data_IF_321784614790
#
_entry.id   IF_321784614790
#
_cell.length_a   1.000
_cell.length_b   1.000
_cell.length_c   1.000
_cell.angle_alpha   90.00
_cell.angle_beta   90.00
_cell.angle_gamma   90.00
#
_symmetry.space_group_name_H-M   'P 1'
#
loop_
_entity.id
_entity.type
_entity.pdbx_description
1 polymer ?
#
# COMPACT_ATOMS: atom_id res chain seq x y z
N UNK A 1 25.50 -12.68 -9.60
CA UNK A 1 24.30 -11.88 -9.60
C UNK A 1 24.90 -11.15 -8.47
N UNK A 2 24.14 -9.29 -8.62
CA UNK A 2 24.92 -8.45 -6.85
C UNK A 2 23.47 -9.06 -5.69
N UNK A 3 23.91 -9.61 -4.64
CA UNK A 3 23.42 -9.55 -3.34
C UNK A 3 22.11 -9.28 -2.73
N UNK A 4 22.80 -7.69 -2.90
CA UNK A 4 21.95 -6.31 -2.88
C UNK A 4 20.49 -6.08 -3.62
N UNK A 5 20.75 -6.98 -4.66
CA UNK A 5 19.67 -6.76 -6.40
C UNK A 5 18.67 -7.46 -5.91
N UNK A 6 19.56 -8.97 -6.13
CA UNK A 6 18.35 -10.11 -5.44
C UNK A 6 17.21 -9.94 -4.07
N UNK A 7 18.12 -9.28 -2.78
CA UNK A 7 17.59 -9.21 -1.92
C UNK A 7 16.37 -7.90 -2.01
N UNK A 8 16.72 -7.11 -2.67
CA UNK A 8 15.69 -5.86 -3.33
C UNK A 8 14.34 -6.29 -3.72
N UNK A 9 14.43 -7.20 -5.01
CA UNK A 9 13.27 -8.01 -5.81
C UNK A 9 12.98 -9.15 -4.86
N UNK A 10 13.42 -9.38 -3.86
CA UNK A 10 12.97 -10.70 -3.06
C UNK A 10 11.82 -9.88 -1.95
N UNK A 11 12.76 -8.95 -1.38
CA UNK A 11 11.64 -7.98 -1.01
C UNK A 11 10.31 -7.20 -1.51
N UNK A 12 10.34 -6.28 -2.71
CA UNK A 12 9.78 -6.70 -3.69
C UNK A 12 8.22 -7.46 -3.76
N UNK A 13 8.67 -8.80 -3.75
CA UNK A 13 7.72 -9.88 -4.38
C UNK A 13 6.80 -10.00 -3.06
N UNK A 14 7.84 -10.55 -1.62
CA UNK A 14 7.29 -10.66 -0.55
C UNK A 14 6.25 -9.73 -0.07
N UNK A 15 6.55 -8.35 0.11
CA UNK A 15 5.88 -7.34 -0.25
C UNK A 15 4.56 -7.26 -0.95
N UNK A 16 4.53 -7.66 -2.35
CA UNK A 16 3.65 -7.99 -3.20
C UNK A 16 2.73 -9.18 -2.47
N UNK A 17 3.46 -10.16 -2.44
CA UNK A 17 2.38 -11.29 -1.91
C UNK A 17 1.55 -11.32 -0.65
N UNK A 18 1.99 -10.16 0.49
CA UNK A 18 1.60 -9.51 1.54
C UNK A 18 0.28 -9.01 0.83
N UNK A 19 0.36 -7.93 0.19
CA UNK A 19 -1.00 -7.29 -0.71
C UNK A 19 -2.10 -7.97 -0.82
N UNK A 20 -1.64 -9.06 -1.86
CA UNK A 20 -2.27 -9.80 -2.50
C UNK A 20 -3.16 -10.71 -1.60
N UNK A 21 -2.53 -11.26 -0.19
CA UNK A 21 -3.09 -12.11 0.63
C UNK A 21 -4.02 -11.67 1.07
N UNK A 22 -3.67 -10.23 1.88
CA UNK A 22 -4.34 -9.60 2.96
C UNK A 22 -5.57 -9.77 1.89
N UNK A 23 -5.68 -9.08 0.50
CA UNK A 23 -6.98 -8.70 -0.50
C UNK A 23 -7.52 -10.01 -0.93
N UNK A 24 -6.91 -10.96 -0.50
CA UNK A 24 -8.00 -12.32 -0.52
C UNK A 24 -8.79 -12.71 0.40
N UNK A 25 -8.79 -12.25 2.07
CA UNK A 25 -9.59 -12.47 2.69
C UNK A 25 -11.11 -11.57 2.62
N UNK A 26 -12.13 -12.53 2.80
CA UNK A 26 -13.35 -12.39 2.85
C UNK A 26 -13.60 -10.52 3.42
N UNK A 27 -14.38 -10.11 3.08
CA UNK A 27 -14.94 -8.97 3.36
C UNK A 27 -15.29 -8.83 4.90
N UNK A 28 -15.71 -9.63 5.44
CA UNK A 28 -16.09 -10.18 7.04
C UNK A 28 -14.60 -9.98 7.92
N UNK A 29 -13.77 -11.07 7.60
CA UNK A 29 -12.21 -11.23 7.88
C UNK A 29 -11.64 -10.34 8.09
N UNK A 30 -11.47 -9.28 6.53
CA UNK A 30 -10.85 -8.01 6.68
C UNK A 30 -11.82 -7.12 7.42
N UNK A 31 -12.45 -6.94 7.31
CA UNK A 31 -13.32 -5.70 8.63
C UNK A 31 -13.14 -5.78 10.31
N UNK A 32 -12.70 -6.99 10.44
CA UNK A 32 -12.15 -7.84 12.18
C UNK A 32 -11.30 -7.16 12.06
N UNK A 33 -10.20 -7.09 11.28
CA UNK A 33 -8.77 -6.71 11.25
C UNK A 33 -8.47 -5.19 11.75
N UNK A 34 -9.62 -4.54 10.90
CA UNK A 34 -9.69 -3.18 10.88
C UNK A 34 -9.84 -2.60 12.36
N UNK A 35 -11.32 -3.36 12.63
CA UNK A 35 -12.53 -3.01 13.50
C UNK A 35 -10.95 -2.98 15.05
N UNK A 36 -10.73 -3.78 14.88
CA UNK A 36 -9.80 -4.30 16.11
C UNK A 36 -9.13 -2.84 16.37
N UNK A 37 -7.78 -2.37 15.63
CA UNK A 37 -7.46 -1.18 15.39
C UNK A 37 -8.14 0.45 15.42
N UNK A 38 -9.35 -0.04 14.56
CA UNK A 38 -10.28 1.18 15.17
C UNK A 38 -10.64 1.20 16.45
N UNK A 39 -10.94 0.28 17.21
CA UNK A 39 -11.65 0.54 18.20
C UNK A 39 -10.69 0.73 19.48
N UNK A 40 -9.54 0.03 19.16
CA UNK A 40 -8.39 1.00 20.18
C UNK A 40 -8.09 2.28 19.78
N UNK A 41 -7.78 2.70 18.66
CA UNK A 41 -8.03 4.02 18.46
C UNK A 41 -9.39 5.23 18.96
N UNK A 42 -10.43 4.52 18.97
CA UNK A 42 -11.50 5.14 19.37
C UNK A 42 -11.59 5.21 20.93
N UNK A 43 -11.20 4.30 21.71
CA UNK A 43 -11.57 3.97 22.70
C UNK A 43 -10.28 4.98 23.08
N UNK A 44 -8.79 4.94 22.59
CA UNK A 44 -8.07 6.42 22.85
C UNK A 44 -8.69 7.62 22.70
N UNK A 45 -9.50 7.95 21.80
CA UNK A 45 -10.17 9.27 21.71
C UNK A 45 -11.52 9.56 22.46
N UNK A 46 -11.97 8.55 23.10
CA UNK A 46 -13.24 8.67 23.87
C UNK A 46 -12.38 9.49 25.13
N UNK A 47 -11.24 8.38 25.79
CA UNK A 47 -10.32 8.87 27.03
C UNK A 47 -10.20 10.40 26.69
N UNK A 48 -9.70 10.98 25.59
CA UNK A 48 -9.14 12.23 25.54
C UNK A 48 -10.54 13.67 25.59
N UNK A 49 -11.41 13.31 24.64
CA UNK A 49 -12.55 13.73 23.88
C UNK A 49 -13.77 12.78 24.64
N UNK A 50 -14.48 12.97 25.93
CA UNK A 50 -15.67 12.48 26.39
C UNK A 50 -16.90 13.17 25.32
N UNK A 51 -17.09 11.91 24.77
CA UNK A 51 -18.64 12.37 24.01
C UNK A 51 -18.65 12.36 22.46
N UNK A 52 -17.75 12.45 21.86
CA UNK A 52 -17.23 12.15 20.39
C UNK A 52 -17.96 10.99 20.29
N UNK A 53 -18.94 11.26 19.23
CA UNK A 53 -19.82 10.19 18.34
C UNK A 53 -19.52 9.49 16.95
N UNK A 54 -18.13 8.84 17.68
CA UNK A 54 -18.02 8.81 15.80
C UNK A 54 -18.35 7.42 14.90
N UNK A 55 -18.89 7.31 13.91
CA UNK A 55 -19.30 6.11 13.27
C UNK A 55 -18.27 5.41 12.92
N UNK A 56 -17.88 4.15 14.05
CA UNK A 56 -17.48 2.81 13.89
C UNK A 56 -17.18 2.31 12.74
N UNK A 57 -18.09 2.37 11.49
CA UNK A 57 -18.10 1.82 10.51
C UNK A 57 -17.27 1.98 9.62
N UNK A 58 -18.09 4.08 9.22
CA UNK A 58 -16.98 4.86 8.36
C UNK A 58 -15.58 5.03 8.55
N UNK A 59 -15.60 5.14 10.13
CA UNK A 59 -13.77 5.27 10.38
C UNK A 59 -13.17 3.88 10.27
N UNK A 60 -13.85 2.53 10.91
CA UNK A 60 -13.16 1.28 10.17
C UNK A 60 -12.99 1.48 8.49
N UNK A 61 -13.49 1.56 7.84
CA UNK A 61 -13.82 1.68 6.20
C UNK A 61 -12.12 2.68 5.98
N UNK A 62 -12.32 3.75 6.72
CA UNK A 62 -11.14 4.85 6.49
C UNK A 62 -9.90 3.68 6.63
N UNK A 63 -9.68 3.40 8.00
CA UNK A 63 -8.74 3.02 8.53
C UNK A 63 -8.33 1.41 7.03
N UNK A 64 -9.16 0.93 7.17
CA UNK A 64 -8.68 0.19 5.82
C UNK A 64 -8.36 0.36 4.81
N UNK A 65 -9.15 1.63 4.11
CA UNK A 65 -8.48 2.50 2.78
C UNK A 65 -7.14 3.10 2.85
N UNK A 66 -6.19 3.60 4.51
CA UNK A 66 -5.47 4.04 4.77
C UNK A 66 -4.44 3.04 4.45
N UNK A 67 -4.90 1.68 4.98
CA UNK A 67 -3.92 0.71 5.01
C UNK A 67 -3.35 -0.15 3.77
N UNK A 68 -4.19 -0.15 2.78
CA UNK A 68 -4.23 0.06 1.01
C UNK A 68 -3.03 0.63 1.05
N UNK A 69 -3.28 2.16 1.09
CA UNK A 69 -2.48 3.23 0.63
C UNK A 69 -1.26 3.14 0.94
N UNK A 70 -1.47 2.99 2.51
CA UNK A 70 0.64 2.83 2.83
C UNK A 70 0.92 1.08 2.61
N UNK A 71 0.44 -0.10 2.57
CA UNK A 71 0.57 -0.57 1.85
C UNK A 71 1.42 -0.64 -0.09
N UNK A 72 0.78 0.36 -0.89
CA UNK A 72 1.50 0.54 -2.01
C UNK A 72 2.24 1.70 -1.68
N UNK A 73 2.61 2.34 -0.48
CA UNK A 73 3.52 3.49 -0.69
C UNK A 73 4.80 2.66 -0.37
N UNK A 74 4.85 1.73 0.57
CA UNK A 74 5.76 0.63 0.75
C UNK A 74 6.11 0.29 -0.80
N UNK A 75 5.26 -0.93 -1.72
CA UNK A 75 5.54 -1.23 -2.71
C UNK A 75 6.19 -0.79 -3.79
N UNK A 76 5.77 1.09 -3.53
CA UNK A 76 6.52 2.24 -4.51
C UNK A 76 7.66 2.24 -4.32
N UNK A 77 8.48 2.11 -2.98
CA UNK A 77 9.94 2.36 -2.72
C UNK A 77 10.52 1.40 -3.22
N UNK A 78 9.92 -0.03 -3.08
CA UNK A 78 10.38 -1.05 -3.24
C UNK A 78 10.97 -1.70 -4.28
N UNK A 79 9.74 -1.28 -5.97
CA UNK A 79 9.84 -1.25 -6.85
C UNK A 79 11.10 -0.23 -7.23
N UNK A 80 10.92 1.03 -6.96
CA UNK A 80 11.83 1.97 -7.65
C UNK A 80 13.14 1.58 -6.93
N UNK A 81 13.44 1.02 -5.72
CA UNK A 81 14.41 0.55 -5.24
C UNK A 81 15.28 -0.63 -5.91
N UNK A 82 13.95 -1.79 -6.16
CA UNK A 82 14.91 -2.68 -7.29
C UNK A 82 15.20 -1.99 -8.41
N UNK A 83 14.63 -1.75 -9.03
CA UNK A 83 14.87 -0.77 -10.49
C UNK A 83 16.37 -0.28 -10.28
N UNK A 84 16.38 0.63 -9.42
CA UNK A 84 17.43 1.39 -9.32
C UNK A 84 18.85 0.50 -9.38
N UNK A 85 19.06 -0.21 -8.38
CA UNK A 85 19.83 -1.35 -8.35
C UNK A 85 19.81 -2.43 -9.19
N UNK A 86 18.89 -2.43 -10.15
CA UNK A 86 19.25 -3.11 -11.89
C UNK A 86 19.34 -2.45 -12.58
N UNK A 87 20.42 -1.12 -12.37
CA UNK A 87 21.05 -0.08 -13.30
C UNK A 87 19.64 0.63 -14.47
N UNK A 88 18.11 0.47 -13.66
CA UNK A 88 17.26 1.65 -14.06
C UNK A 88 17.17 2.55 -13.26
N UNK A 89 17.43 3.92 -14.03
CA UNK A 89 17.39 4.98 -13.20
C UNK A 89 16.88 6.24 -13.57
N UNK A 90 16.84 7.15 -13.13
CA UNK A 90 15.97 8.73 -14.24
C UNK A 90 15.09 8.25 -14.34
N UNK A 91 14.45 9.10 -14.88
CA UNK A 91 12.80 9.22 -15.39
C UNK A 91 12.24 7.71 -15.83
N UNK A 92 12.97 6.65 -16.92
CA UNK A 92 12.50 6.06 -17.14
C UNK A 92 12.35 4.93 -15.83
N UNK A 93 13.05 4.66 -15.14
CA UNK A 93 13.11 4.14 -13.57
C UNK A 93 10.99 4.43 -12.62
N UNK A 94 11.08 5.43 -13.03
CA UNK A 94 10.18 6.24 -12.38
C UNK A 94 9.12 5.79 -12.61
N UNK A 95 8.67 5.92 -14.30
CA UNK A 95 7.97 5.57 -15.37
C UNK A 95 7.48 3.76 -15.35
N UNK A 96 8.40 3.19 -15.20
CA UNK A 96 8.69 1.73 -14.98
C UNK A 96 7.85 1.07 -14.46
N UNK A 97 8.43 2.02 -12.34
CA UNK A 97 7.44 1.96 -11.33
C UNK A 97 6.60 2.30 -11.53
N UNK A 98 6.11 3.47 -11.34
CA UNK A 98 4.90 3.70 -11.66
C UNK A 98 3.86 3.28 -12.18
N UNK A 99 4.16 2.49 -13.94
CA UNK A 99 3.12 1.99 -14.36
C UNK A 99 3.30 0.72 -14.26
N UNK A 100 3.81 -0.25 -13.42
CA UNK A 100 4.03 -1.72 -12.52
C UNK A 100 3.12 -1.18 -11.66
N UNK A 101 3.14 -0.52 -10.32
CA UNK A 101 2.63 -0.53 -9.41
C UNK A 101 0.86 0.07 -9.70
N UNK A 102 0.34 0.86 -10.87
CA UNK A 102 -1.01 1.05 -11.00
C UNK A 102 -1.35 -0.49 -11.89
N UNK A 103 -0.54 -1.30 -12.76
CA UNK A 103 -0.79 -2.64 -12.56
C UNK A 103 -1.50 -3.57 -11.56
N UNK A 104 -0.44 -3.37 -10.71
CA UNK A 104 -0.59 -3.96 -9.41
C UNK A 104 -1.83 -3.47 -8.59
N UNK A 105 -2.13 -2.66 -8.67
CA UNK A 105 -3.47 -1.55 -8.15
C UNK A 105 -4.79 -2.41 -8.94
N UNK A 106 -4.70 -1.94 -10.42
CA UNK A 106 -5.68 -2.65 -10.84
C UNK A 106 -5.70 -4.54 -10.62
N UNK A 107 -5.07 -5.01 -10.76
CA UNK A 107 -5.04 -6.45 -10.59
C UNK A 107 -5.53 -6.80 -9.00
N UNK A 108 -4.88 -5.72 -8.13
CA UNK A 108 -5.86 -6.24 -6.98
C UNK A 108 -7.10 -5.90 -6.54
N UNK A 109 -7.73 -4.37 -7.17
CA UNK A 109 -9.13 -4.64 -7.23
C UNK A 109 -9.90 -5.98 -8.25
N UNK A 110 -9.39 -5.83 -9.36
CA UNK A 110 -10.05 -6.98 -9.68
C UNK A 110 -10.11 -8.26 -9.47
N UNK A 111 -8.87 -8.79 -8.47
CA UNK A 111 -9.09 -10.00 -7.89
C UNK A 111 -10.06 -9.87 -6.38
N UNK A 112 -9.99 -9.05 -5.73
CA UNK A 112 -11.30 -8.40 -5.06
C UNK A 112 -12.68 -8.57 -5.23
N UNK A 113 -12.24 -8.14 -6.61
CA UNK A 113 -14.06 -8.69 -7.25
C UNK A 113 -14.41 -10.22 -7.31
N UNK A 114 -13.51 -10.55 -7.22
CA UNK A 114 -13.58 -12.32 -7.12
C UNK A 114 -14.00 -12.68 -5.71
N UNK A 115 -13.65 -12.32 -4.49
CA UNK A 115 -13.98 -12.61 -3.13
C UNK A 115 -15.08 -11.65 -2.77
N UNK A 116 -15.75 -13.14 -2.19
CA UNK A 116 -17.41 -12.67 -1.60
C UNK A 116 -17.02 -11.74 -0.34
N UNK A 117 -18.13 -10.69 -0.64
CA UNK A 117 -18.72 -9.58 -0.12
C UNK A 117 -17.43 -8.48 -0.40
N UNK A 118 -16.32 -8.87 -1.06
CA UNK A 118 -15.49 -7.25 -1.52
C UNK A 118 -16.62 -6.61 -2.91
N UNK A 119 -16.53 -5.15 -3.07
CA UNK A 119 -16.73 -4.42 -4.30
C UNK A 119 -15.01 -3.90 -4.85
N UNK A 120 -15.05 -4.15 -6.10
CA UNK A 120 -13.49 -3.05 -6.50
C UNK A 120 -14.41 -2.11 -7.14
N UNK A 121 -13.30 -0.60 -6.43
CA UNK A 121 -13.83 0.74 -7.19
C UNK A 121 -12.61 1.48 -7.51
N UNK A 122 -13.16 2.19 -8.47
CA UNK A 122 -12.30 3.20 -9.37
C UNK A 122 -11.35 3.99 -7.92
N UNK A 123 -12.08 4.18 -7.19
CA UNK A 123 -11.45 5.02 -5.66
C UNK A 123 -10.12 4.46 -5.43
N UNK A 124 -10.07 3.26 -4.93
CA UNK A 124 -9.08 2.30 -4.65
C UNK A 124 -7.75 2.02 -5.25
N UNK A 125 -7.87 2.15 -6.61
CA UNK A 125 -6.87 2.05 -7.46
C UNK A 125 -6.33 2.94 -7.73
N UNK A 126 -7.04 4.31 -8.09
CA UNK A 126 -6.45 5.83 -7.63
C UNK A 126 -5.54 6.00 -6.44
N UNK A 127 -6.53 5.93 -5.38
CA UNK A 127 -5.70 6.01 -3.88
C UNK A 127 -4.74 5.23 -4.20
N UNK A 128 -4.74 3.95 -3.89
CA UNK A 128 -3.24 3.23 -4.19
C UNK A 128 -2.32 3.88 -4.79
N UNK A 129 -2.44 3.92 -6.30
CA UNK A 129 -1.32 4.50 -7.50
C UNK A 129 -1.00 5.58 -6.68
N UNK A 130 -1.89 6.70 -6.09
CA UNK A 130 -0.95 7.86 -5.40
C UNK A 130 -0.41 7.63 -4.21
N UNK A 131 -0.32 6.21 -2.92
CA UNK A 131 0.19 5.68 -2.22
C UNK A 131 1.80 5.79 -2.73
N UNK A 132 1.98 4.65 -3.92
CA UNK A 132 2.95 4.15 -4.77
C UNK A 132 3.50 5.36 -5.33
N UNK A 133 2.70 6.23 -5.75
CA UNK A 133 3.23 7.77 -6.54
C UNK A 133 4.33 8.20 -5.32
N UNK A 134 4.28 8.46 -4.10
CA UNK A 134 4.54 9.06 -2.83
C UNK A 134 5.62 7.93 -2.55
N UNK A 135 5.11 7.14 -2.62
CA UNK A 135 6.67 6.31 -2.03
C UNK A 135 7.86 6.37 -3.49
N UNK A 136 7.57 6.19 -4.37
CA UNK A 136 8.33 6.57 -5.19
C UNK A 136 9.00 7.73 -5.26
N UNK A 137 8.40 8.98 -5.05
CA UNK A 137 9.09 10.27 -4.70
C UNK A 137 10.23 10.26 -3.37
N UNK A 138 9.33 9.76 -2.32
CA UNK A 138 10.37 9.55 -1.12
C UNK A 138 11.85 9.10 -1.55
N UNK A 139 11.72 7.78 -2.03
CA UNK A 139 13.00 6.84 -2.08
C UNK A 139 13.54 7.89 -3.22
N UNK A 140 12.94 8.81 -4.17
CA UNK A 140 13.88 9.59 -4.70
C UNK A 140 14.69 10.90 -4.07
N UNK A 141 13.53 11.16 -3.61
CA UNK A 141 14.56 12.61 -2.45
C UNK A 141 15.80 12.14 -1.96
N UNK A 142 15.29 11.13 -1.07
CA UNK A 142 16.43 10.60 -0.06
C UNK A 142 17.76 9.86 -1.12
N UNK A 143 17.32 9.26 -2.20
CA UNK A 143 18.80 8.57 -3.13
C UNK A 143 19.16 9.26 -3.41
N UNK A 144 18.48 10.87 -4.16
CA UNK A 144 19.57 12.00 -4.81
C UNK A 144 20.52 12.68 -3.91
N UNK A 145 20.44 12.48 -2.65
CA UNK A 145 21.66 12.79 -1.50
C UNK A 145 22.59 11.91 -1.54
N UNK A 146 23.11 10.61 -2.52
CA UNK A 146 24.19 9.82 -2.14
C UNK A 146 25.50 10.69 -2.70
N UNK A 147 26.55 10.09 -1.52
CA UNK A 147 27.59 10.89 -1.51
C UNK A 147 28.38 11.62 -2.74
N UNK A 148 28.36 13.02 -2.23
CA UNK A 148 29.86 13.48 -3.69
C UNK A 148 31.24 12.65 -2.83
#
# INVERSE_FOLDING_TARGET
MNLKKILSWAAMVLWMALIFYLSHQPATASNELSTGITAVIIQAVEKVISGADLDISSFNHLVRKSAHFFAYLILGILVIKALSRSGTSGYKGIFLALFFCLLCAIADEAHQLLVPGRGGQLKDVILDSTGASIGIFVFRCFSSKGPN
#
